data_IF_989428561334
#
_entry.id   IF_989428561334
#
_cell.length_a   1.000
_cell.length_b   1.000
_cell.length_c   1.000
_cell.angle_alpha   90.00
_cell.angle_beta   90.00
_cell.angle_gamma   90.00
#
_symmetry.space_group_name_H-M   'P 1'
#
loop_
_entity.id
_entity.type
_entity.pdbx_description
1 polymer ?
#
# COMPACT_ATOMS: atom_id res chain seq x y z
N UNK A 1 71.94 -86.80 0.95
CA UNK A 1 71.15 -86.16 -0.45
C UNK A 1 70.09 -85.77 0.04
N UNK A 2 70.01 -84.33 0.11
CA UNK A 2 68.36 -83.45 0.28
C UNK A 2 68.42 -83.35 -1.16
N UNK A 3 66.74 -82.86 -1.78
CA UNK A 3 65.72 -82.44 -0.63
C UNK A 3 64.37 -82.82 -1.36
N UNK A 4 62.98 -82.64 -1.21
CA UNK A 4 62.30 -81.02 -1.39
C UNK A 4 61.00 -81.45 -0.65
N UNK A 5 60.42 -80.15 0.29
CA UNK A 5 59.00 -80.28 0.16
C UNK A 5 58.23 -79.74 -0.35
N UNK A 6 56.70 -79.89 -0.93
CA UNK A 6 55.68 -79.48 -1.00
C UNK A 6 54.70 -78.93 0.24
N UNK A 7 54.58 -77.91 0.32
CA UNK A 7 53.45 -77.18 1.30
C UNK A 7 52.04 -76.90 0.45
N UNK A 8 50.71 -77.26 0.90
CA UNK A 8 49.80 -76.75 0.13
C UNK A 8 48.80 -75.95 1.07
N UNK A 9 48.18 -75.08 1.51
CA UNK A 9 47.64 -74.57 2.42
C UNK A 9 46.38 -74.33 2.38
N UNK A 10 45.58 -74.18 3.56
CA UNK A 10 44.48 -73.77 3.17
C UNK A 10 43.84 -72.49 3.88
N UNK A 11 42.89 -72.44 2.57
CA UNK A 11 42.36 -70.66 3.31
C UNK A 11 41.16 -70.65 4.16
N UNK A 12 40.83 -70.22 4.91
CA UNK A 12 40.26 -69.38 5.71
C UNK A 12 39.03 -68.33 5.26
N UNK A 13 37.80 -69.01 5.39
CA UNK A 13 36.68 -67.62 4.83
C UNK A 13 36.45 -66.90 5.64
N UNK A 14 36.69 -65.51 6.19
CA UNK A 14 35.90 -64.49 6.75
C UNK A 14 36.44 -63.11 6.31
N UNK A 15 35.46 -62.05 6.69
CA UNK A 15 34.22 -61.78 6.76
C UNK A 15 33.71 -60.94 5.34
N UNK A 16 31.75 -60.55 5.28
CA UNK A 16 31.93 -59.11 5.32
C UNK A 16 30.27 -59.04 5.63
N UNK A 17 29.92 -58.30 6.12
CA UNK A 17 28.51 -57.34 6.18
C UNK A 17 28.50 -55.75 6.10
N UNK A 18 28.35 -55.53 4.99
CA UNK A 18 28.31 -54.28 4.79
C UNK A 18 26.88 -53.55 3.87
N UNK A 19 25.61 -53.53 4.52
CA UNK A 19 24.48 -52.65 3.97
C UNK A 19 24.84 -51.18 4.20
N UNK A 20 24.43 -50.89 2.86
CA UNK A 20 24.80 -49.48 2.71
C UNK A 20 23.24 -48.41 2.43
N UNK A 21 23.12 -48.05 3.55
CA UNK A 21 21.50 -47.03 3.11
C UNK A 21 21.76 -46.07 2.11
N UNK A 22 20.47 -46.00 1.18
CA UNK A 22 20.36 -45.60 -0.30
C UNK A 22 19.52 -44.28 0.70
N UNK A 23 20.80 -42.97 0.44
CA UNK A 23 19.53 -41.83 1.19
C UNK A 23 18.61 -41.12 -0.11
N UNK A 24 17.83 -41.41 0.07
CA UNK A 24 16.58 -40.82 -0.93
C UNK A 24 16.58 -39.36 -0.30
N UNK A 25 17.05 -38.43 -1.78
CA UNK A 25 16.83 -36.73 -1.89
C UNK A 25 15.68 -36.67 -1.18
N UNK A 26 16.09 -36.11 0.15
CA UNK A 26 14.20 -35.09 0.07
C UNK A 26 13.89 -33.73 -0.49
N UNK A 27 12.84 -33.75 -1.09
CA UNK A 27 12.38 -32.51 -2.24
C UNK A 27 12.56 -31.57 -1.50
N UNK A 28 13.03 -31.05 -1.78
CA UNK A 28 13.31 -28.99 -1.07
C UNK A 28 12.33 -28.56 -1.57
N UNK A 29 11.03 -28.01 -0.53
CA UNK A 29 9.72 -27.56 -1.25
C UNK A 29 10.03 -26.21 -2.06
N UNK A 30 9.93 -26.16 -3.33
CA UNK A 30 10.10 -25.28 -4.43
C UNK A 30 9.33 -23.94 -3.50
N UNK A 31 9.47 -22.83 -3.34
CA UNK A 31 8.40 -21.75 -2.78
C UNK A 31 7.42 -21.40 -3.74
N UNK A 32 6.29 -21.66 -3.27
CA UNK A 32 5.01 -21.30 -3.99
C UNK A 32 5.21 -19.68 -3.80
N UNK A 33 5.18 -19.19 -4.98
CA UNK A 33 4.89 -17.80 -5.37
C UNK A 33 3.18 -17.62 -5.09
N UNK A 34 3.53 -17.02 -3.98
CA UNK A 34 2.25 -16.27 -3.50
C UNK A 34 1.68 -15.40 -4.63
N UNK A 35 1.09 -15.30 -5.00
CA UNK A 35 0.72 -14.15 -6.43
C UNK A 35 0.22 -12.78 -5.28
N UNK A 36 1.20 -12.11 -5.70
CA UNK A 36 0.59 -10.84 -4.98
C UNK A 36 -0.79 -10.32 -5.33
N UNK A 37 -1.29 -10.07 -4.39
CA UNK A 37 -2.81 -9.74 -4.67
C UNK A 37 -2.94 -8.57 -5.43
N UNK A 38 -3.44 -8.42 -6.69
CA UNK A 38 -3.59 -7.53 -7.22
C UNK A 38 -4.37 -6.37 -6.99
N UNK A 39 -4.01 -5.07 -7.23
CA UNK A 39 -4.82 -3.64 -6.79
C UNK A 39 -5.56 -3.23 -8.00
N UNK A 40 -6.26 -2.81 -7.15
CA UNK A 40 -7.15 -2.61 -6.21
C UNK A 40 -8.02 -4.05 -5.78
N UNK A 41 -8.18 -4.16 -4.30
CA UNK A 41 -8.78 -5.72 -3.70
C UNK A 41 -10.48 -5.03 -4.18
N UNK A 42 -10.50 -3.75 -3.72
CA UNK A 42 -11.80 -2.92 -3.18
C UNK A 42 -12.69 -2.51 -4.36
N UNK A 43 -13.60 -1.88 -4.18
CA UNK A 43 -14.46 -0.94 -5.07
C UNK A 43 -14.37 0.18 -4.91
N UNK A 44 -14.61 0.77 -6.06
CA UNK A 44 -15.27 2.49 -6.22
C UNK A 44 -16.11 2.44 -5.33
N UNK A 45 -16.71 3.55 -4.48
CA UNK A 45 -16.89 4.24 -3.30
C UNK A 45 -17.80 5.53 -4.02
N UNK A 46 -17.18 6.04 -5.05
CA UNK A 46 -17.77 7.47 -5.48
C UNK A 46 -17.17 7.65 -6.43
N UNK A 47 -18.01 7.61 -7.77
CA UNK A 47 -17.47 7.74 -8.94
C UNK A 47 -17.93 9.29 -9.63
N UNK A 48 -17.97 10.05 -8.83
CA UNK A 48 -19.26 11.10 -8.87
C UNK A 48 -19.53 11.54 -10.16
N UNK A 49 -20.29 10.55 -10.64
CA UNK A 49 -21.41 10.51 -11.53
C UNK A 49 -22.61 11.31 -11.91
N UNK A 50 -22.66 12.56 -11.50
CA UNK A 50 -24.07 13.32 -10.56
C UNK A 50 -24.09 14.54 -11.27
N UNK A 51 -25.11 15.42 -10.92
CA UNK A 51 -25.12 16.29 -11.68
C UNK A 51 -24.49 17.19 -10.73
N UNK A 52 -23.62 18.16 -11.68
CA UNK A 52 -22.86 19.69 -11.12
C UNK A 52 -23.50 20.00 -9.36
N UNK A 53 -22.78 20.46 -8.68
CA UNK A 53 -23.33 21.09 -7.50
C UNK A 53 -22.17 19.96 -6.22
N UNK A 54 -22.27 19.98 -5.05
CA UNK A 54 -22.04 19.64 -4.22
C UNK A 54 -21.24 18.37 -3.77
N UNK A 55 -19.97 18.22 -3.16
CA UNK A 55 -19.82 16.72 -3.06
C UNK A 55 -20.69 15.19 -2.66
N UNK A 56 -21.62 15.88 -2.32
CA UNK A 56 -22.35 14.72 -1.48
C UNK A 56 -22.87 14.38 -0.17
N UNK A 57 -23.85 13.93 0.40
CA UNK A 57 -23.78 13.66 1.95
C UNK A 57 -22.95 12.29 2.14
N UNK A 58 -22.39 11.92 1.45
CA UNK A 58 -21.37 10.26 1.41
C UNK A 58 -19.67 11.04 2.11
N UNK A 59 -19.79 12.48 1.98
CA UNK A 59 -18.47 13.04 2.51
C UNK A 59 -18.55 14.02 3.35
N UNK A 60 -17.74 13.61 4.20
CA UNK A 60 -17.14 14.65 5.34
C UNK A 60 -15.77 15.17 5.40
N UNK A 61 -15.36 16.24 6.20
CA UNK A 61 -14.20 17.25 6.04
C UNK A 61 -14.62 18.19 5.46
N UNK A 62 -13.77 18.82 4.01
CA UNK A 62 -14.08 20.02 3.59
C UNK A 62 -14.82 19.57 2.56
N UNK A 63 -16.13 20.06 2.34
CA UNK A 63 -17.04 19.28 1.58
C UNK A 63 -17.68 20.77 0.54
N UNK A 64 -17.51 22.02 1.63
CA UNK A 64 -17.97 23.31 0.86
C UNK A 64 -17.81 23.31 -1.06
N UNK A 65 -18.27 23.80 -1.44
CA UNK A 65 -17.74 24.63 -3.09
C UNK A 65 -16.90 25.01 -2.99
N UNK A 66 -16.29 25.60 -2.52
CA UNK A 66 -15.20 26.27 -2.44
C UNK A 66 -14.15 25.52 -2.15
N UNK A 67 -13.98 24.48 -2.16
CA UNK A 67 -13.23 23.67 -1.63
C UNK A 67 -13.14 22.10 -2.29
N UNK A 68 -13.98 21.55 -2.94
CA UNK A 68 -14.73 20.79 -3.82
C UNK A 68 -16.23 21.10 -4.49
N UNK A 69 -16.36 20.25 -5.82
CA UNK A 69 -17.30 20.61 -5.99
C UNK A 69 -17.25 19.32 -6.98
N UNK A 70 -18.64 18.31 -7.52
CA UNK A 70 -18.68 17.88 -8.92
C UNK A 70 -19.15 19.09 -10.20
N UNK A 71 -18.26 18.55 -10.65
CA UNK A 71 -18.54 19.38 -12.55
C UNK A 71 -17.63 18.15 -13.39
N UNK A 72 -18.75 18.41 -14.50
CA UNK A 72 -18.72 17.38 -15.55
C UNK A 72 -18.22 15.92 -15.11
N UNK A 73 -19.20 15.51 -14.24
CA UNK A 73 -18.76 13.94 -13.54
C UNK A 73 -17.80 13.51 -13.07
N UNK A 74 -16.44 14.27 -12.64
CA UNK A 74 -15.65 14.40 -11.75
C UNK A 74 -15.52 15.08 -10.71
N UNK A 75 -14.93 14.64 -9.93
CA UNK A 75 -14.75 16.24 -8.55
C UNK A 75 -13.54 16.77 -9.04
N UNK A 76 -14.12 18.12 -8.82
CA UNK A 76 -13.35 19.34 -8.95
C UNK A 76 -12.85 20.06 -8.22
N UNK A 77 -11.32 20.14 -8.09
CA UNK A 77 -10.23 20.78 -6.83
C UNK A 77 -10.43 22.02 -6.74
N UNK A 78 -11.04 22.46 -5.87
CA UNK A 78 -10.84 24.08 -5.91
C UNK A 78 -9.83 24.61 -4.87
N UNK A 79 -10.17 24.87 -3.82
CA UNK A 79 -9.01 25.59 -2.51
C UNK A 79 -8.15 23.82 -2.08
N UNK A 80 -9.09 22.85 -2.27
CA UNK A 80 -8.95 21.15 -1.85
C UNK A 80 -8.63 21.17 -0.13
N UNK A 81 -7.74 20.56 0.31
CA UNK A 81 -7.37 20.21 1.72
C UNK A 81 -8.03 18.53 1.84
N UNK A 82 -8.43 17.97 2.96
CA UNK A 82 -9.35 16.97 3.25
C UNK A 82 -10.22 17.07 2.80
N UNK A 83 -10.74 15.69 2.20
CA UNK A 83 -12.24 14.95 1.97
C UNK A 83 -12.71 13.99 2.33
N UNK A 84 -13.02 13.26 3.91
CA UNK A 84 -12.85 12.22 3.86
C UNK A 84 -14.47 10.85 4.17
N UNK A 85 -13.99 10.18 3.61
CA UNK A 85 -15.82 9.31 2.97
C UNK A 85 -16.54 8.78 3.94
N UNK A 86 -17.30 9.13 4.68
CA UNK A 86 -18.18 9.45 5.86
C UNK A 86 -18.62 8.30 6.16
N UNK A 87 -19.26 7.15 5.55
CA UNK A 87 -20.07 6.27 5.67
C UNK A 87 -19.48 4.88 6.68
N UNK A 88 -18.19 4.65 6.16
CA UNK A 88 -17.57 3.46 7.42
C UNK A 88 -16.24 4.24 7.76
N UNK A 89 -16.10 2.79 8.51
CA UNK A 89 -14.99 3.04 9.05
C UNK A 89 -14.01 1.61 8.81
N UNK A 90 -12.48 1.26 8.29
CA UNK A 90 -12.34 0.27 7.68
C UNK A 90 -11.04 -0.21 9.21
N UNK A 91 -10.62 -1.49 8.36
CA UNK A 91 -9.82 -2.34 9.54
C UNK A 91 -8.35 -1.96 9.30
N UNK A 92 -7.35 -2.47 10.39
CA UNK A 92 -6.21 -2.11 10.33
C UNK A 92 -5.51 -2.40 9.01
N UNK A 93 -5.88 -3.05 8.30
CA UNK A 93 -4.94 -3.08 6.87
C UNK A 93 -6.37 -2.79 5.58
N UNK A 94 -6.00 -1.75 5.48
CA UNK A 94 -7.18 -0.66 4.15
C UNK A 94 -6.18 -0.54 3.39
N UNK A 95 -6.84 0.22 2.05
CA UNK A 95 -6.51 0.71 0.66
C UNK A 95 -7.28 1.98 0.29
N UNK A 96 -7.04 2.66 -0.72
CA UNK A 96 -7.42 3.59 -0.81
C UNK A 96 -6.85 3.90 -2.23
N UNK A 97 -7.77 4.50 -3.21
CA UNK A 97 -7.26 4.73 -4.36
C UNK A 97 -8.15 5.49 -5.30
N UNK A 98 -7.66 6.68 -6.17
CA UNK A 98 -8.46 7.49 -6.90
C UNK A 98 -7.16 7.69 -8.18
N UNK A 99 -8.76 8.08 -8.95
CA UNK A 99 -7.61 8.86 -10.53
C UNK A 99 -7.64 9.93 -10.61
N UNK A 100 -6.16 10.00 -11.03
CA UNK A 100 -5.76 11.19 -11.20
C UNK A 100 -6.76 11.96 -12.66
N UNK A 101 -7.34 12.28 -13.32
CA UNK A 101 -7.99 12.42 -14.24
C UNK A 101 -7.90 13.75 -15.06
N UNK A 102 -7.58 14.34 -14.40
CA UNK A 102 -6.31 15.82 -14.78
C UNK A 102 -5.79 15.94 -13.47
N UNK A 103 -4.14 16.06 -13.40
CA UNK A 103 -2.89 16.42 -12.71
C UNK A 103 -2.83 17.54 -12.66
N UNK A 104 -3.06 18.71 -11.17
CA UNK A 104 -1.90 20.03 -11.48
C UNK A 104 -1.16 19.75 -11.09
N UNK A 105 -0.34 20.30 -12.53
CA UNK A 105 0.82 20.30 -12.41
C UNK A 105 2.04 20.99 -11.52
N UNK A 106 1.43 22.18 -10.62
CA UNK A 106 1.73 22.99 -9.98
C UNK A 106 1.48 22.35 -8.78
N UNK A 107 0.64 21.08 -8.38
CA UNK A 107 0.12 20.91 -7.00
C UNK A 107 1.24 19.58 -6.11
N UNK A 108 1.34 20.05 -5.12
CA UNK A 108 2.59 19.40 -4.23
C UNK A 108 1.82 18.28 -4.01
N UNK A 109 0.60 17.87 -3.62
CA UNK A 109 -0.38 16.72 -3.34
C UNK A 109 -1.71 16.85 -3.81
N UNK A 110 -1.61 15.23 -4.72
CA UNK A 110 -2.82 15.31 -4.67
C UNK A 110 -3.15 13.48 -4.74
N UNK A 111 -4.38 13.17 -4.21
CA UNK A 111 -3.98 11.56 -3.90
C UNK A 111 -5.06 10.98 -2.35
N UNK A 112 -4.39 10.38 -1.62
CA UNK A 112 -5.41 9.64 -1.04
C UNK A 112 -5.40 9.87 0.37
N UNK A 113 -5.89 9.83 1.92
CA UNK A 113 -6.09 9.70 2.77
C UNK A 113 -6.14 7.90 3.10
N UNK A 114 -5.56 7.61 4.01
CA UNK A 114 -5.83 6.42 4.74
C UNK A 114 -5.61 6.43 6.47
N UNK A 115 -6.10 5.62 7.05
CA UNK A 115 -6.19 5.17 8.64
C UNK A 115 -6.48 6.91 8.73
N UNK A 116 -7.39 7.65 8.57
CA UNK A 116 -7.96 8.83 9.83
C UNK A 116 -8.77 8.79 10.32
N UNK A 117 -8.23 8.81 11.60
CA UNK A 117 -9.09 8.58 12.82
C UNK A 117 -9.92 9.55 13.25
N UNK A 118 -11.13 9.50 13.78
CA UNK A 118 -11.84 10.37 14.56
C UNK A 118 -11.70 11.86 14.81
N UNK A 119 -12.77 12.70 14.53
CA UNK A 119 -12.45 13.79 14.79
C UNK A 119 -12.12 14.98 13.76
N UNK A 120 -11.65 16.26 14.13
CA UNK A 120 -10.96 16.78 13.19
C UNK A 120 -9.41 16.51 12.58
N UNK A 121 -9.36 16.37 11.18
CA UNK A 121 -7.98 16.49 10.56
C UNK A 121 -6.99 17.04 10.99
N UNK A 122 -7.09 17.94 11.80
CA UNK A 122 -6.04 18.94 11.98
C UNK A 122 -5.23 18.21 13.21
N UNK A 123 -6.15 17.12 13.39
CA UNK A 123 -5.70 16.63 15.32
C UNK A 123 -5.87 15.58 15.34
N UNK A 124 -6.56 14.51 14.57
CA UNK A 124 -7.24 13.10 14.52
C UNK A 124 -6.01 12.46 14.29
N UNK A 125 -5.20 12.65 12.98
CA UNK A 125 -4.24 12.01 12.48
C UNK A 125 -4.30 10.84 11.41
N UNK A 126 -4.11 10.69 10.64
CA UNK A 126 -3.97 10.44 9.11
C UNK A 126 -2.50 9.49 8.76
N UNK A 127 -2.88 8.99 7.16
CA UNK A 127 -1.73 8.48 6.78
C UNK A 127 -2.07 9.52 5.15
N UNK A 128 -0.88 10.31 4.97
CA UNK A 128 -1.58 10.75 3.30
C UNK A 128 -0.55 10.11 2.06
N UNK A 129 -1.14 9.38 1.45
CA UNK A 129 -0.24 9.00 0.15
C UNK A 129 -0.68 9.90 -0.89
N UNK A 130 0.05 10.60 -1.46
CA UNK A 130 -0.21 11.65 -2.68
C UNK A 130 1.37 12.11 -3.68
N UNK A 131 1.06 12.51 -5.21
CA UNK A 131 1.31 12.94 -5.92
C UNK A 131 1.93 13.87 -5.95
N UNK A 132 3.30 14.44 -5.96
CA UNK A 132 3.80 15.91 -5.92
C UNK A 132 4.11 15.86 -7.47
N UNK A 133 3.19 16.19 -8.15
CA UNK A 133 3.42 17.00 -9.39
C UNK A 133 4.95 18.20 -9.81
N UNK A 134 5.43 18.27 -8.42
CA UNK A 134 6.71 19.77 -8.97
C UNK A 134 7.49 18.52 -8.80
N UNK A 135 7.65 18.05 -7.44
CA UNK A 135 8.68 17.13 -7.39
C UNK A 135 8.82 16.00 -8.12
N UNK A 136 7.83 15.54 -9.36
CA UNK A 136 7.79 14.19 -9.96
C UNK A 136 7.99 12.95 -8.99
N UNK A 137 7.40 12.75 -7.81
CA UNK A 137 7.53 11.77 -7.09
C UNK A 137 5.83 11.55 -6.06
N UNK A 138 5.89 10.24 -5.38
CA UNK A 138 5.04 10.33 -4.61
C UNK A 138 5.47 10.46 -2.79
N UNK A 139 4.90 11.38 -2.36
CA UNK A 139 4.94 11.34 -0.53
C UNK A 139 4.07 10.59 0.29
N UNK A 140 4.90 10.19 1.05
CA UNK A 140 3.69 9.27 1.96
C UNK A 140 4.52 10.59 3.32
N UNK A 141 3.06 10.58 4.24
CA UNK A 141 3.34 11.62 5.49
C UNK A 141 2.41 11.11 6.50
N UNK A 142 2.42 11.32 7.72
CA UNK A 142 1.93 10.87 8.59
C UNK A 142 1.47 11.82 9.51
N UNK A 143 0.25 12.18 10.26
CA UNK A 143 -0.17 12.93 11.31
C UNK A 143 -0.71 12.51 12.31
N UNK A 144 -0.18 12.39 13.51
CA UNK A 144 -0.41 12.21 15.03
C UNK A 144 -1.55 13.16 15.90
N UNK A 145 -2.11 12.61 16.39
CA UNK A 145 -2.48 13.34 17.98
C UNK A 145 -2.22 13.87 18.79
N UNK A 146 -1.72 14.93 18.81
CA UNK A 146 -0.87 16.08 19.98
C UNK A 146 0.79 16.24 19.46
N UNK A 147 0.55 16.42 17.92
CA UNK A 147 1.46 17.90 16.98
C UNK A 147 1.25 18.42 16.93
N UNK A 148 0.30 19.15 17.35
CA UNK A 148 -0.43 20.62 16.78
C UNK A 148 -0.53 21.12 15.49
N UNK A 149 -1.12 19.43 14.61
CA UNK A 149 -1.01 19.40 13.03
C UNK A 149 0.21 19.48 12.26
N UNK A 150 1.32 19.39 13.37
CA UNK A 150 2.43 18.63 12.18
C UNK A 150 2.68 17.51 11.42
N UNK A 151 2.90 17.43 10.26
CA UNK A 151 3.01 16.17 9.59
C UNK A 151 4.46 15.54 9.34
N UNK A 152 4.76 14.52 9.86
CA UNK A 152 6.08 13.46 9.65
C UNK A 152 6.34 13.20 8.30
N UNK A 153 7.00 13.55 7.19
CA UNK A 153 7.32 13.35 6.22
C UNK A 153 8.38 12.20 6.27
N UNK A 154 8.59 11.47 4.98
CA UNK A 154 8.95 10.28 4.69
C UNK A 154 9.82 10.65 3.34
N UNK A 155 10.93 9.73 2.85
CA UNK A 155 11.31 9.95 1.91
C UNK A 155 11.08 9.71 0.35
N UNK A 156 10.57 10.71 -0.44
CA UNK A 156 10.01 10.33 -1.37
C UNK A 156 10.51 9.66 -2.20
N UNK A 157 9.10 8.73 -3.48
CA UNK A 157 9.69 7.63 -4.34
C UNK A 157 9.39 8.64 -5.34
N UNK A 158 10.68 8.69 -6.59
CA UNK A 158 10.39 9.10 -7.68
C UNK A 158 9.40 8.54 -8.77
N UNK A 159 8.69 9.03 -8.91
CA UNK A 159 7.57 8.35 -10.12
C UNK A 159 6.89 9.56 -11.03
N UNK A 160 6.77 9.42 -12.06
CA UNK A 160 5.71 10.55 -12.85
C UNK A 160 4.43 9.61 -12.86
N UNK A 161 3.17 10.51 -13.23
CA UNK A 161 2.04 10.02 -13.34
C UNK A 161 1.30 11.07 -14.34
N UNK A 162 0.83 10.39 -15.68
CA UNK A 162 -0.05 11.23 -16.26
C UNK A 162 -1.45 11.06 -16.09
N UNK A 163 -2.27 12.38 -16.66
CA UNK A 163 -3.39 12.04 -16.62
C UNK A 163 -4.07 10.83 -16.57
N UNK A 164 -5.55 10.65 -16.14
CA UNK A 164 -5.93 9.25 -15.56
C UNK A 164 -5.15 7.94 -15.60
N UNK A 165 -3.91 8.48 -15.20
CA UNK A 165 -3.57 7.07 -14.05
C UNK A 165 -4.49 7.33 -12.83
N UNK A 166 -4.25 5.60 -11.98
CA UNK A 166 -4.67 5.46 -11.09
C UNK A 166 -3.91 5.76 -9.79
N UNK A 167 -3.68 6.34 -8.92
CA UNK A 167 -2.59 6.54 -7.61
C UNK A 167 -3.52 5.62 -6.65
N UNK A 168 -3.13 4.77 -5.81
CA UNK A 168 -3.51 3.99 -4.88
C UNK A 168 -2.31 3.51 -3.52
N UNK A 169 -2.78 3.61 -2.61
CA UNK A 169 -2.03 2.60 -1.40
C UNK A 169 -2.41 1.76 -0.66
N UNK A 170 -1.97 0.92 0.03
CA UNK A 170 -2.43 -0.11 0.77
C UNK A 170 -1.67 0.59 2.42
N UNK A 171 -2.40 0.22 3.49
CA UNK A 171 -1.89 0.55 4.73
C UNK A 171 -1.88 -0.33 5.32
N UNK A 172 -0.79 -1.19 5.81
CA UNK A 172 -0.95 -2.45 6.86
C UNK A 172 -0.75 -2.02 8.39
N UNK A 173 -1.10 -3.50 9.09
CA UNK A 173 -0.97 -3.41 10.43
C UNK A 173 0.53 -3.59 10.78
N UNK A 174 0.97 -3.97 9.81
CA UNK A 174 2.71 -4.00 9.83
C UNK A 174 3.51 -3.05 10.01
N UNK A 175 2.80 -1.63 9.27
CA UNK A 175 3.60 -0.14 9.69
C UNK A 175 4.00 -0.16 8.11
N UNK A 176 3.60 -1.13 7.12
CA UNK A 176 4.51 -0.62 5.73
C UNK A 176 3.20 0.21 5.12
N UNK A 177 3.20 0.83 4.39
CA UNK A 177 2.71 1.88 2.73
C UNK A 177 3.10 0.70 2.20
N UNK A 178 2.28 0.35 0.88
CA UNK A 178 2.60 0.03 -0.35
C UNK A 178 1.69 1.20 -1.23
N UNK A 179 2.35 1.62 -1.81
CA UNK A 179 1.98 2.45 -3.01
C UNK A 179 1.76 1.97 -4.49
N UNK A 180 0.87 1.91 -4.96
CA UNK A 180 0.66 1.57 -6.55
C UNK A 180 0.50 2.58 -7.32
N UNK A 181 0.79 2.28 -8.62
CA UNK A 181 0.45 3.06 -9.70
C UNK A 181 -0.38 1.97 -10.83
N UNK A 182 -1.52 2.12 -11.28
CA UNK A 182 -1.74 1.44 -12.13
C UNK A 182 -2.39 0.00 -11.87
N UNK A 183 -2.66 0.07 -10.94
CA UNK A 183 -2.51 -1.46 -10.01
C UNK A 183 -1.33 -2.43 -10.43
N UNK A 184 0.13 -1.45 -10.31
CA UNK A 184 1.55 -1.98 -10.28
C UNK A 184 1.69 -1.34 -9.09
N UNK A 185 2.30 -2.25 -7.46
CA UNK A 185 3.29 -1.55 -6.88
C UNK A 185 4.68 -0.73 -7.11
N UNK A 186 4.70 0.34 -6.73
CA UNK A 186 6.10 1.57 -7.50
C UNK A 186 6.30 1.68 -6.35
N UNK A 187 5.90 1.58 -4.76
CA UNK A 187 6.98 1.46 -3.79
C UNK A 187 6.49 1.16 -2.63
N UNK A 188 7.35 0.87 -1.45
CA UNK A 188 7.05 0.14 -0.34
C UNK A 188 8.09 1.33 0.94
N UNK A 189 6.97 1.69 1.95
CA UNK A 189 7.66 2.72 3.11
C UNK A 189 7.17 2.16 4.04
N UNK A 190 8.00 2.00 4.92
CA UNK A 190 8.25 2.10 6.66
C UNK A 190 7.84 2.61 7.10
N UNK A 191 7.07 2.56 7.93
CA UNK A 191 6.54 3.47 8.43
C UNK A 191 7.42 4.21 9.93
N UNK A 192 7.83 5.16 11.08
CA UNK A 192 8.63 5.12 11.82
C UNK A 192 8.20 4.60 13.13
N UNK A 193 8.77 4.25 13.93
CA UNK A 193 8.74 3.50 15.37
C UNK A 193 7.61 3.96 15.90
N UNK A 194 7.68 5.09 15.75
CA UNK A 194 6.40 6.41 16.63
C UNK A 194 4.90 6.21 15.83
N UNK A 195 4.79 6.58 14.79
CA UNK A 195 4.26 6.26 13.65
C UNK A 195 3.14 4.87 13.48
N UNK A 196 4.56 3.53 13.72
CA UNK A 196 3.72 2.56 13.97
C UNK A 196 3.23 2.00 15.18
N UNK A 197 4.01 2.31 15.98
CA UNK A 197 2.98 2.69 17.59
C UNK A 197 1.93 3.22 17.65
N UNK A 198 1.79 4.29 16.68
CA UNK A 198 0.18 4.96 16.49
C UNK A 198 -0.84 4.01 15.54
N UNK A 199 -0.45 4.26 14.32
CA UNK A 199 -1.26 2.95 13.68
C UNK A 199 -1.17 1.93 13.07
N UNK A 200 -0.56 0.75 13.66
CA UNK A 200 -0.63 -0.24 13.40
C UNK A 200 -1.69 -1.39 13.69
N UNK A 201 -1.98 -1.12 15.39
CA UNK A 201 -3.50 -0.94 15.95
C UNK A 201 -4.62 -0.65 15.71
N UNK A 202 -4.39 0.56 14.39
CA UNK A 202 -5.44 1.19 14.43
C UNK A 202 -6.21 1.10 12.53
N UNK A 203 -7.44 1.08 12.65
CA UNK A 203 -8.13 1.40 10.92
C UNK A 203 -8.56 2.69 11.06
N UNK A 204 -9.17 2.96 10.48
CA UNK A 204 -10.08 3.95 10.44
C UNK A 204 -10.50 4.21 9.06
N UNK A 205 -11.08 5.81 8.89
CA UNK A 205 -11.49 6.50 7.15
C UNK A 205 -10.30 6.09 6.07
N UNK A 206 -10.86 6.31 4.79
CA UNK A 206 -10.27 6.56 3.65
C UNK A 206 -10.78 8.11 3.40
N UNK A 207 -9.92 8.95 2.46
CA UNK A 207 -10.30 9.72 1.76
C UNK A 207 -9.23 10.42 0.58
N UNK A 208 -9.57 11.58 0.52
CA UNK A 208 -8.66 12.32 -0.72
C UNK A 208 -7.75 13.42 0.15
N UNK A 209 -6.70 13.72 -0.32
CA UNK A 209 -5.79 14.75 0.48
C UNK A 209 -5.37 15.48 -0.97
N UNK A 210 -5.36 16.72 -0.69
CA UNK A 210 -5.07 17.61 -2.01
C UNK A 210 -4.80 19.07 -1.24
N UNK A 211 -3.56 19.74 -1.83
CA UNK A 211 -2.75 21.01 -1.71
C UNK A 211 -2.83 21.94 -2.90
N UNK A 212 -3.12 22.73 -3.14
CA UNK A 212 -2.44 24.30 -4.17
C UNK A 212 -2.95 23.24 -5.85
N UNK A 213 -3.80 22.50 -5.99
CA UNK A 213 -4.47 21.74 -6.50
C UNK A 213 -5.49 21.90 -7.69
N UNK A 214 -6.08 23.69 -7.79
CA UNK A 214 -7.38 24.25 -7.91
C UNK A 214 -7.27 23.73 -9.90
N UNK A 215 -6.31 23.13 -10.45
CA UNK A 215 -6.48 22.66 -11.55
C UNK A 215 -6.72 20.65 -11.50
N UNK A 216 -7.07 20.21 -10.57
CA UNK A 216 -7.15 18.57 -10.55
C UNK A 216 -8.25 18.65 -10.62
N UNK A 217 -8.67 17.18 -11.31
CA UNK A 217 -9.50 16.96 -11.64
C UNK A 217 -9.36 15.91 -11.41
N UNK A 218 -10.30 14.72 -9.72
CA UNK A 218 -10.49 13.56 -9.38
C UNK A 218 -11.63 12.92 -9.96
N UNK A 219 -11.06 11.32 -9.70
CA UNK A 219 -12.42 10.39 -10.14
C UNK A 219 -12.36 9.41 -9.83
N UNK A 220 -12.94 8.26 -9.69
CA UNK A 220 -13.63 6.79 -9.25
C UNK A 220 -12.31 6.96 -7.99
N UNK A 221 -13.27 7.24 -7.04
CA UNK A 221 -12.43 7.45 -5.74
C UNK A 221 -12.82 6.08 -5.09
N UNK A 222 -12.22 5.21 -4.78
CA UNK A 222 -12.96 4.32 -4.13
C UNK A 222 -11.55 3.15 -2.64
N UNK A 223 -11.60 2.50 -1.89
CA UNK A 223 -11.16 1.76 -1.10
C UNK A 223 -11.81 0.86 -0.20
N UNK A 224 -11.34 -0.19 1.17
CA UNK A 224 -11.50 -0.43 2.32
C UNK A 224 -11.01 -1.35 3.03
N UNK A 225 -10.96 -2.31 3.66
CA UNK A 225 -10.36 -3.16 4.36
C UNK A 225 -10.16 -4.37 3.62
N UNK A 226 -8.92 -4.64 3.71
CA UNK A 226 -8.09 -5.07 3.06
C UNK A 226 -7.87 -6.98 4.09
N UNK A 227 -7.92 -7.71 3.46
CA UNK A 227 -7.81 -9.06 4.01
C UNK A 227 -5.88 -9.12 3.64
N UNK A 228 -4.96 -9.33 4.34
CA UNK A 228 -3.71 -9.80 4.35
C UNK A 228 -3.78 -10.93 3.60
#
# INVERSE_FOLDING_TARGET
PVPTDVPTNTPTDTPVPTDVPTNTPTDTPVPTNTPTPSFPTTSVLDTFNRANGGVGGGWEGLTGSSYYKVASNKLDVQIGGPLVWKPTSFGTSQEAFVTLATIDTKSPSQGVLLKVQPGSLSDSGAISVVYDAVAKAVRVSTLRTGQNGAWTLYKNSAATFANGDVLGARAGADGTVKIYKNGTLLATVTLSNADQQFFNAKGGKIGIWTIAASKALLDDFGGGTIVP
#
